data_IF_993216983820
#
_entry.id   IF_993216983820
#
_cell.length_a   1.000
_cell.length_b   1.000
_cell.length_c   1.000
_cell.angle_alpha   90.00
_cell.angle_beta   90.00
_cell.angle_gamma   90.00
#
_symmetry.space_group_name_H-M   'P 1'
#
loop_
_entity.id
_entity.type
_entity.pdbx_description
1 polymer ?
#
# COMPACT_ATOMS: atom_id res chain seq x y z
N UNK A 1 9.17 2.02 -18.50
CA UNK A 1 9.18 0.51 -17.84
C UNK A 1 8.27 -0.39 -17.74
N UNK A 2 7.87 -1.19 -18.35
CA UNK A 2 6.37 -1.96 -18.75
C UNK A 2 6.71 -3.26 -17.23
N UNK A 3 5.93 -2.71 -15.63
CA UNK A 3 6.13 -3.60 -15.02
C UNK A 3 5.14 -4.97 -15.67
N UNK A 4 5.66 -5.98 -14.99
CA UNK A 4 5.85 -7.36 -15.44
C UNK A 4 5.85 -7.81 -13.51
N UNK A 5 4.45 -9.01 -13.54
CA UNK A 5 4.84 -9.56 -12.48
C UNK A 5 5.51 -10.74 -12.10
N UNK A 6 6.01 -11.56 -11.31
CA UNK A 6 7.11 -12.55 -11.41
C UNK A 6 6.61 -12.87 -9.57
N UNK A 7 5.15 -13.73 -9.79
CA UNK A 7 5.32 -14.27 -8.67
C UNK A 7 5.93 -15.67 -8.31
N UNK A 8 6.80 -16.21 -9.01
CA UNK A 8 7.51 -17.12 -8.58
C UNK A 8 8.86 -17.05 -7.59
N UNK A 9 8.87 -15.75 -7.92
CA UNK A 9 10.57 -14.79 -6.90
C UNK A 9 10.34 -15.09 -5.20
N UNK A 10 10.83 -15.81 -4.31
CA UNK A 10 10.62 -16.03 -3.28
C UNK A 10 10.46 -14.40 -2.60
N UNK A 11 11.54 -13.20 -3.13
CA UNK A 11 11.20 -12.10 -2.50
C UNK A 11 9.56 -11.72 -2.75
N UNK A 12 9.03 -11.89 -3.85
CA UNK A 12 7.25 -11.65 -3.88
C UNK A 12 6.49 -12.37 -2.83
N UNK A 13 6.59 -13.68 -2.94
CA UNK A 13 6.15 -14.65 -1.51
C UNK A 13 6.12 -13.76 -0.04
N UNK A 14 7.38 -13.44 0.28
CA UNK A 14 8.42 -13.18 1.48
C UNK A 14 7.44 -11.51 1.90
N UNK A 15 7.11 -10.74 0.76
CA UNK A 15 6.85 -9.65 1.38
C UNK A 15 5.20 -9.70 1.49
N UNK A 16 4.32 -10.78 0.38
CA UNK A 16 2.99 -11.07 1.42
C UNK A 16 3.03 -11.79 1.73
N UNK A 17 3.70 -12.61 2.71
CA UNK A 17 3.92 -13.05 3.77
C UNK A 17 4.41 -12.45 5.21
N UNK A 18 4.82 -11.24 4.78
CA UNK A 18 5.07 -10.50 5.78
C UNK A 18 3.69 -9.70 5.75
N UNK A 19 3.43 -9.04 5.26
CA UNK A 19 2.00 -8.11 4.81
C UNK A 19 0.53 -9.04 5.88
N UNK A 20 0.99 -10.79 5.03
CA UNK A 20 0.14 -11.55 5.96
C UNK A 20 -0.29 -11.20 7.31
N UNK A 21 0.85 -11.58 8.03
CA UNK A 21 1.64 -11.88 9.23
C UNK A 21 1.14 -9.75 9.98
N UNK A 22 1.59 -9.32 9.04
CA UNK A 22 1.39 -7.71 9.84
C UNK A 22 -0.51 -7.49 10.22
N UNK A 23 -0.83 -8.17 9.05
CA UNK A 23 -2.69 -8.37 9.06
C UNK A 23 -3.23 -8.90 10.05
N UNK A 24 -2.81 -10.08 10.84
CA UNK A 24 -3.38 -11.00 11.52
C UNK A 24 -2.40 -10.77 12.71
N UNK A 25 -4.17 -9.63 12.90
CA UNK A 25 -3.59 -9.30 14.43
C UNK A 25 -3.62 -10.03 15.75
N UNK A 26 -4.37 -10.98 15.50
CA UNK A 26 -5.00 -11.95 16.82
C UNK A 26 -3.73 -13.10 16.69
N UNK A 27 -3.45 -13.56 15.38
CA UNK A 27 -1.78 -14.28 15.56
C UNK A 27 -2.54 -15.78 15.13
N UNK A 28 -3.95 -16.05 14.70
CA UNK A 28 -4.15 -17.78 14.63
C UNK A 28 -3.87 -18.30 13.19
N UNK A 29 -3.28 -17.67 12.55
CA UNK A 29 -2.36 -17.83 11.22
C UNK A 29 -3.44 -17.38 10.21
N UNK A 30 -4.80 -16.75 10.39
CA UNK A 30 -6.01 -16.92 9.17
C UNK A 30 -5.50 -14.59 9.27
N UNK A 31 -6.50 -14.76 8.44
CA UNK A 31 -6.76 -13.13 8.49
C UNK A 31 -8.49 -12.72 8.22
N UNK A 32 -9.23 -12.15 8.29
CA UNK A 32 -10.35 -11.31 7.92
C UNK A 32 -10.39 -10.15 7.42
N UNK A 33 -11.17 -9.55 6.81
CA UNK A 33 -11.86 -8.72 6.07
C UNK A 33 -11.68 -7.17 7.78
N UNK A 34 -12.38 -7.99 8.71
CA UNK A 34 -12.74 -6.86 9.90
C UNK A 34 -11.22 -6.90 10.87
N UNK A 35 -10.30 -7.89 10.59
CA UNK A 35 -8.61 -7.00 10.94
C UNK A 35 -8.06 -6.07 10.37
N UNK A 36 -8.57 -6.50 9.01
CA UNK A 36 -7.41 -5.31 8.07
C UNK A 36 -8.43 -4.32 7.85
N UNK A 37 -9.76 -3.96 8.37
CA UNK A 37 -10.13 -2.92 8.07
C UNK A 37 -9.97 -2.08 9.66
N UNK A 38 -10.17 -3.18 10.29
CA UNK A 38 -9.33 -2.46 12.09
C UNK A 38 -8.24 -1.58 11.80
N UNK A 39 -7.39 -2.78 11.31
CA UNK A 39 -5.73 -2.54 11.21
C UNK A 39 -5.41 -1.40 10.18
N UNK A 40 -5.83 -1.30 8.83
CA UNK A 40 -5.40 -0.40 8.10
C UNK A 40 -6.00 0.84 7.72
N UNK A 41 -7.05 0.80 8.55
CA UNK A 41 -8.27 1.67 8.37
C UNK A 41 -8.10 2.72 9.87
N UNK A 42 -8.40 2.03 10.68
CA UNK A 42 -9.11 2.72 12.16
C UNK A 42 -7.79 3.37 12.95
N UNK A 43 -6.64 2.18 13.08
CA UNK A 43 -5.74 2.42 13.53
C UNK A 43 -4.63 3.14 12.76
N UNK A 44 -4.65 3.51 11.30
CA UNK A 44 -3.46 4.34 10.03
C UNK A 44 -3.81 5.65 10.47
N UNK A 45 -5.82 5.87 10.52
CA UNK A 45 -6.01 7.04 10.02
C UNK A 45 -6.33 7.67 11.10
N UNK A 46 -6.55 7.20 11.85
CA UNK A 46 -6.70 7.72 13.37
C UNK A 46 -5.21 8.22 14.08
N UNK A 47 -4.20 7.55 14.26
CA UNK A 47 -2.78 7.54 14.09
C UNK A 47 -2.43 9.14 13.05
N UNK A 48 -2.40 9.23 12.17
CA UNK A 48 -2.44 10.05 10.89
C UNK A 48 -3.40 11.56 11.45
N UNK A 49 -4.53 11.30 12.35
CA UNK A 49 -5.91 12.16 12.28
C UNK A 49 -6.47 12.82 11.02
N UNK A 50 -6.45 11.69 10.33
CA UNK A 50 -7.56 11.61 9.23
C UNK A 50 -9.10 12.19 9.99
N UNK A 51 -9.57 13.24 8.72
CA UNK A 51 -10.78 13.39 9.30
C UNK A 51 -11.91 12.04 9.12
N UNK A 52 -13.10 11.88 9.58
CA UNK A 52 -14.07 10.83 9.66
C UNK A 52 -14.23 10.73 8.07
N UNK A 53 -14.36 11.30 7.08
CA UNK A 53 -14.43 11.55 5.92
C UNK A 53 -13.30 10.97 4.58
N UNK A 54 -12.47 11.42 5.27
CA UNK A 54 -11.18 10.51 4.88
C UNK A 54 -11.13 9.39 5.21
N UNK A 55 -11.11 8.65 6.74
CA UNK A 55 -11.51 7.27 7.07
C UNK A 55 -12.23 6.44 6.30
N UNK A 56 -13.25 7.06 5.87
CA UNK A 56 -14.61 6.51 5.57
C UNK A 56 -14.07 5.93 3.66
N UNK A 57 -13.88 6.91 3.57
CA UNK A 57 -13.25 6.62 2.23
C UNK A 57 -11.70 5.57 1.72
N UNK A 58 -11.06 5.87 3.08
CA UNK A 58 -9.85 4.94 3.09
C UNK A 58 -10.54 3.48 2.71
N UNK A 59 -11.45 3.20 4.30
CA UNK A 59 -12.32 1.92 4.86
C UNK A 59 -12.57 1.72 3.23
N UNK A 60 -13.41 2.09 2.41
CA UNK A 60 -14.71 1.66 1.46
C UNK A 60 -13.39 1.41 0.15
N UNK A 61 -12.27 2.14 -0.16
CA UNK A 61 -11.28 1.70 -0.93
C UNK A 61 -10.25 0.47 -0.29
N UNK A 62 -9.94 0.35 1.01
CA UNK A 62 -9.28 -0.73 1.10
C UNK A 62 -10.48 -2.65 0.70
N UNK A 63 -11.60 -2.04 1.03
CA UNK A 63 -12.45 -3.25 1.27
C UNK A 63 -12.47 -3.61 -0.35
N UNK A 64 -13.20 -2.85 -1.05
CA UNK A 64 -12.75 -2.80 -2.85
C UNK A 64 -11.95 -3.67 -3.03
N UNK A 65 -10.70 -3.64 -2.41
CA UNK A 65 -9.38 -3.90 -2.80
C UNK A 65 -9.41 -5.51 -2.31
N UNK A 66 -9.36 -5.73 -1.03
CA UNK A 66 -9.34 -6.77 -0.38
C UNK A 66 -10.49 -7.83 -0.61
N UNK A 67 -11.94 -7.16 -0.66
CA UNK A 67 -12.93 -8.09 -1.60
C UNK A 67 -12.53 -8.59 -2.90
N UNK A 68 -11.70 -7.91 -3.67
CA UNK A 68 -11.36 -8.32 -4.92
C UNK A 68 -10.19 -9.19 -4.70
N UNK A 69 -9.64 -9.92 -3.44
CA UNK A 69 -8.25 -10.72 -3.44
C UNK A 69 -9.31 -12.07 -3.07
N UNK A 70 -10.89 -12.20 -2.55
CA UNK A 70 -11.89 -12.94 -2.21
C UNK A 70 -11.76 -13.15 -0.57
N UNK A 71 -11.79 -12.00 -0.16
CA UNK A 71 -11.84 -11.98 1.90
C UNK A 71 -13.49 -11.73 1.19
N UNK A 72 -14.42 -11.70 2.75
CA UNK A 72 -15.20 -10.74 3.01
C UNK A 72 -15.02 -11.27 4.23
N UNK A 73 -16.38 -9.72 4.86
CA UNK A 73 -16.19 -9.88 6.47
C UNK A 73 -17.02 -11.58 6.96
N UNK A 74 -16.57 -11.91 8.13
CA UNK A 74 -16.45 -13.15 8.74
C UNK A 74 -15.88 -14.20 8.12
N UNK A 75 -14.84 -14.14 6.69
CA UNK A 75 -14.41 -15.06 5.82
C UNK A 75 -12.99 -15.07 7.04
N UNK A 76 -12.53 -16.57 7.00
CA UNK A 76 -11.49 -16.68 7.36
C UNK A 76 -10.46 -16.58 5.95
N UNK A 77 -9.10 -16.36 6.15
CA UNK A 77 -8.52 -16.62 4.54
C UNK A 77 -7.18 -16.73 5.23
N UNK A 78 -6.39 -18.04 4.51
CA UNK A 78 -5.25 -18.62 4.99
C UNK A 78 -4.31 -18.11 4.18
N UNK A 79 -2.74 -17.72 4.13
CA UNK A 79 -1.78 -17.36 3.60
C UNK A 79 -1.79 -18.32 2.24
N UNK A 80 -1.96 -19.24 1.96
CA UNK A 80 -1.97 -19.64 0.15
C UNK A 80 -3.30 -19.48 -0.61
N UNK A 81 -4.48 -18.97 0.08
CA UNK A 81 -5.96 -18.65 -0.22
C UNK A 81 -5.51 -16.72 -0.60
N UNK A 82 -4.70 -16.27 0.10
CA UNK A 82 -4.21 -14.78 0.56
C UNK A 82 -3.26 -14.49 -0.74
N UNK A 83 -1.89 -15.36 -1.05
CA UNK A 83 -1.73 -15.31 -1.94
C UNK A 83 -1.73 -15.19 -3.27
N UNK A 84 -3.04 -16.64 -3.58
CA UNK A 84 -3.71 -16.72 -5.22
C UNK A 84 -4.56 -14.95 -5.50
N UNK A 85 -5.00 -15.09 -4.26
CA UNK A 85 -6.09 -13.80 -4.30
C UNK A 85 -5.18 -12.35 -4.97
N UNK A 86 -4.19 -12.46 -4.48
CA UNK A 86 -3.16 -11.03 -4.46
C UNK A 86 -2.71 -11.48 -6.24
N UNK A 87 -2.48 -12.60 -6.81
CA UNK A 87 -1.73 -12.80 -8.41
C UNK A 87 -3.16 -12.61 -9.17
N UNK A 88 -4.55 -13.04 -8.74
CA UNK A 88 -5.49 -12.50 -9.56
C UNK A 88 -5.34 -10.70 -9.52
N UNK A 89 -5.40 -10.40 -8.45
CA UNK A 89 -5.81 -8.81 -8.49
C UNK A 89 -4.34 -8.10 -9.05
N UNK A 90 -2.96 -8.73 -8.82
CA UNK A 90 -1.53 -7.77 -9.98
C UNK A 90 -2.14 -8.03 -11.42
N UNK A 91 -2.73 -9.08 -11.65
CA UNK A 91 -2.78 -9.21 -13.06
C UNK A 91 -4.34 -8.61 -13.83
N UNK A 92 -5.44 -8.31 -12.95
CA UNK A 92 -6.42 -7.15 -13.55
C UNK A 92 -5.87 -6.11 -13.09
N UNK A 93 -5.48 -5.05 -12.04
CA UNK A 93 -5.09 -3.89 -11.75
C UNK A 93 -4.22 -3.27 -12.76
N UNK A 94 -2.83 -4.49 -13.26
CA UNK A 94 -1.85 -3.63 -14.03
C UNK A 94 -2.54 -3.86 -15.53
N UNK A 95 -3.89 -4.87 -15.76
CA UNK A 95 -4.01 -4.70 -17.06
C UNK A 95 -4.92 -3.26 -17.10
N UNK A 96 -5.70 -2.84 -16.12
CA UNK A 96 -6.69 -1.48 -16.07
C UNK A 96 -5.22 -0.37 -16.56
N UNK A 97 -4.17 -0.73 -15.53
CA UNK A 97 -3.10 0.42 -15.57
C UNK A 97 -2.42 0.46 -17.05
N UNK A 98 -2.38 -0.39 -17.76
CA UNK A 98 -1.56 -0.53 -18.96
C UNK A 98 -2.42 0.24 -20.13
N UNK A 99 -4.34 -0.11 -19.98
CA UNK A 99 -5.29 1.16 -20.29
C UNK A 99 -5.65 2.37 -20.09
N UNK A 100 -4.80 2.70 -19.17
CA UNK A 100 -4.96 3.89 -18.27
C UNK A 100 -5.95 4.30 -17.96
N UNK A 101 -6.76 2.70 -17.30
CA UNK A 101 -7.90 3.22 -16.15
C UNK A 101 -7.25 3.15 -15.16
N UNK A 102 -8.33 3.42 -13.88
CA UNK A 102 -8.30 3.73 -12.75
C UNK A 102 -8.34 2.28 -12.55
N UNK A 103 -7.35 1.95 -11.34
CA UNK A 103 -7.33 0.46 -10.77
C UNK A 103 -7.18 0.09 -9.21
N UNK A 104 -7.48 -0.86 -8.47
CA UNK A 104 -8.06 -0.61 -7.20
C UNK A 104 -6.71 -0.55 -6.04
N UNK A 105 -5.31 -0.72 -7.00
CA UNK A 105 -4.57 0.10 -5.85
C UNK A 105 -4.25 1.32 -5.95
N UNK A 106 -4.97 2.13 -7.70
CA UNK A 106 -4.60 3.58 -7.41
C UNK A 106 -5.94 4.12 -6.20
N UNK A 107 -7.01 3.35 -6.56
CA UNK A 107 -8.09 3.88 -5.61
C UNK A 107 -7.33 3.87 -3.92
N UNK A 108 -6.84 2.94 -3.57
CA UNK A 108 -6.59 3.01 -2.72
C UNK A 108 -4.94 3.82 -2.22
N UNK A 109 -4.18 3.92 -3.44
CA UNK A 109 -3.18 5.20 -3.21
C UNK A 109 -3.92 6.68 -3.19
N UNK A 110 -4.84 6.89 -3.68
CA UNK A 110 -4.82 8.41 -3.89
C UNK A 110 -5.78 8.35 -2.33
N UNK A 111 -6.77 7.02 -1.78
CA UNK A 111 -7.40 7.69 -0.51
C UNK A 111 -5.91 7.65 0.92
N UNK A 112 -4.91 7.04 0.50
CA UNK A 112 -3.87 7.06 1.61
C UNK A 112 -3.26 8.50 0.90
N UNK A 113 -3.06 8.88 0.19
CA UNK A 113 -2.40 10.57 -0.90
C UNK A 113 -3.12 11.55 0.10
N UNK A 114 -4.80 11.64 0.37
CA UNK A 114 -5.44 12.27 0.48
C UNK A 114 -5.55 12.74 2.39
N UNK A 115 -4.94 11.83 2.74
CA UNK A 115 -4.70 11.27 4.38
C UNK A 115 -3.26 12.52 4.71
N UNK A 116 -2.32 12.02 3.71
CA UNK A 116 -0.94 12.64 3.73
C UNK A 116 -0.62 13.93 3.32
N UNK A 117 -1.54 14.15 2.08
CA UNK A 117 -1.16 15.79 2.12
C UNK A 117 -1.84 17.09 3.01
N UNK A 118 -1.68 16.79 3.68
CA UNK A 118 -2.22 17.93 4.68
C UNK A 118 -2.68 18.97 5.03
N UNK A 119 -1.84 19.64 3.75
CA UNK A 119 -2.12 21.18 3.38
C UNK A 119 -3.09 20.99 1.95
N UNK A 120 -3.35 19.83 1.63
CA UNK A 120 -4.29 20.26 0.51
C UNK A 120 -3.48 20.53 -0.97
N UNK A 121 -2.12 20.75 -1.26
CA UNK A 121 -1.29 21.29 -2.10
C UNK A 121 -1.41 20.46 -3.43
N UNK A 122 -2.14 18.61 -3.44
CA UNK A 122 -1.90 18.09 -4.20
C UNK A 122 -0.71 17.27 -4.60
N UNK A 123 -0.14 17.45 -3.62
CA UNK A 123 1.36 16.39 -3.70
C UNK A 123 1.99 16.39 -2.31
N UNK A 124 2.59 15.33 -1.87
CA UNK A 124 3.26 15.47 -0.76
C UNK A 124 4.47 15.51 -0.38
N UNK A 125 4.83 16.56 0.51
CA UNK A 125 6.03 17.05 0.79
C UNK A 125 7.10 16.23 1.63
N UNK A 126 8.68 16.45 1.74
CA UNK A 126 9.42 15.85 2.38
C UNK A 126 9.00 15.80 3.94
N UNK A 127 8.30 16.79 3.82
CA UNK A 127 7.95 16.88 5.86
C UNK A 127 6.61 16.30 5.90
N UNK A 128 5.79 16.09 5.35
CA UNK A 128 4.69 15.18 5.37
C UNK A 128 4.75 13.87 5.31
N UNK A 129 5.76 13.55 4.31
CA UNK A 129 6.25 11.70 3.74
C UNK A 129 7.14 11.67 5.74
N UNK A 130 8.01 12.56 5.72
CA UNK A 130 8.53 12.22 7.26
C UNK A 130 8.04 11.97 8.42
N UNK A 131 6.58 12.89 8.79
CA UNK A 131 5.43 12.85 9.39
C UNK A 131 4.75 11.56 9.38
N UNK A 132 4.59 10.80 8.10
CA UNK A 132 4.09 9.21 7.82
C UNK A 132 4.72 8.53 8.45
N UNK A 133 6.10 8.25 7.83
CA UNK A 133 7.51 7.49 7.93
C UNK A 133 7.33 7.12 9.72
N UNK A 134 7.29 8.39 10.37
CA UNK A 134 7.22 8.04 11.77
C UNK A 134 6.02 7.23 12.41
N UNK A 135 4.87 7.55 12.23
CA UNK A 135 3.38 7.19 12.70
C UNK A 135 3.49 5.89 11.85
N UNK A 136 3.71 5.82 10.71
CA UNK A 136 3.17 4.03 10.00
C UNK A 136 4.51 3.46 10.72
N UNK A 137 5.87 3.91 11.36
CA UNK A 137 6.47 2.64 11.56
C UNK A 137 7.01 1.95 10.21
N UNK A 138 6.93 2.55 9.21
CA UNK A 138 7.58 2.59 8.02
C UNK A 138 9.15 2.93 7.82
N UNK A 139 9.35 3.90 8.00
CA UNK A 139 10.53 4.59 8.38
C UNK A 139 11.30 4.51 9.76
N UNK A 140 12.40 3.82 9.52
CA UNK A 140 13.12 3.65 11.18
C UNK A 140 13.77 5.59 11.83
N UNK A 141 13.82 5.97 11.06
CA UNK A 141 14.59 7.34 11.16
C UNK A 141 13.99 8.51 9.67
N UNK A 142 14.37 9.91 10.40
CA UNK A 142 14.32 10.69 9.46
C UNK A 142 14.76 10.71 7.87
N UNK A 143 16.09 10.20 8.36
CA UNK A 143 17.27 9.74 7.60
C UNK A 143 16.58 8.87 6.00
N UNK A 144 16.22 7.82 6.77
CA UNK A 144 15.36 6.82 6.26
C UNK A 144 14.12 7.32 5.20
N UNK A 145 13.22 8.18 6.18
CA UNK A 145 12.30 8.95 5.10
C UNK A 145 12.54 9.57 4.21
N UNK A 146 14.07 10.23 4.40
CA UNK A 146 14.30 11.32 2.95
C UNK A 146 15.33 10.16 1.93
N UNK A 147 15.62 8.93 2.40
CA UNK A 147 16.17 8.06 1.32
C UNK A 147 14.61 7.34 0.49
N UNK A 148 13.76 6.73 1.37
CA UNK A 148 12.99 6.55 0.71
C UNK A 148 12.14 7.46 -0.28
N UNK A 149 11.76 8.74 0.43
CA UNK A 149 11.20 9.95 -0.30
C UNK A 149 11.84 9.94 -1.59
N UNK A 150 13.29 9.81 -1.54
CA UNK A 150 13.98 10.38 -3.05
C UNK A 150 13.76 9.18 -3.82
N UNK A 151 13.65 8.00 -3.19
CA UNK A 151 13.41 6.87 -3.95
C UNK A 151 11.88 6.67 -5.17
N UNK A 152 10.82 7.90 -4.18
CA UNK A 152 9.63 7.77 -4.74
C UNK A 152 9.43 9.29 -5.62
N UNK A 153 10.25 10.14 -5.55
CA UNK A 153 10.18 10.81 -6.16
C UNK A 153 11.06 10.82 -7.37
N UNK A 154 10.60 10.56 -8.91
CA UNK A 154 11.06 9.67 -10.12
C UNK A 154 11.32 10.85 -10.75
N UNK A 155 10.78 12.16 -10.84
CA UNK A 155 10.89 13.34 -11.42
C UNK A 155 11.92 14.15 -11.08
N UNK A 156 12.02 13.64 -10.18
CA UNK A 156 13.09 14.72 -8.78
C UNK A 156 12.83 16.27 -8.59
N UNK A 157 11.29 16.13 -8.41
CA UNK A 157 10.31 17.64 -8.69
C UNK A 157 10.59 18.25 -7.16
N UNK A 158 10.77 17.22 -5.89
CA UNK A 158 11.17 17.27 -4.84
C UNK A 158 9.91 17.57 -3.97
N UNK A 159 8.72 16.65 -4.52
CA UNK A 159 7.10 16.31 -4.20
C UNK A 159 7.39 14.80 -4.69
N UNK A 160 5.84 14.52 -3.31
CA UNK A 160 5.17 12.99 -4.77
C UNK A 160 4.36 13.43 -5.33
N UNK A 161 4.34 12.76 -6.41
CA UNK A 161 2.44 13.43 -6.66
C UNK A 161 1.67 11.49 -6.63
N UNK A 162 0.87 10.98 -6.96
CA UNK A 162 -0.09 10.60 -6.84
C UNK A 162 -0.32 9.47 -7.98
N UNK A 163 0.39 10.19 -9.14
CA UNK A 163 0.65 8.94 -10.21
C UNK A 163 2.21 8.21 -9.76
N UNK A 164 3.38 8.81 -8.92
CA UNK A 164 4.85 8.49 -8.69
C UNK A 164 4.57 7.64 -7.93
N UNK A 165 3.29 7.64 -6.62
CA UNK A 165 2.87 6.91 -5.62
C UNK A 165 2.38 5.38 -6.18
N UNK A 166 1.32 6.05 -7.10
CA UNK A 166 1.27 4.25 -7.73
C UNK A 166 1.85 3.75 -8.62
N UNK A 167 2.55 4.38 -9.04
CA UNK A 167 3.88 3.62 -9.67
C UNK A 167 4.44 2.85 -8.47
N UNK A 168 5.08 3.58 -7.84
CA UNK A 168 5.87 2.43 -6.62
C UNK A 168 5.11 1.60 -6.21
N UNK A 169 3.65 1.28 -5.53
CA UNK A 169 2.54 0.73 -5.11
C UNK A 169 2.71 -0.66 -6.32
N UNK A 170 2.56 -0.59 -7.36
CA UNK A 170 2.35 -1.16 -8.46
C UNK A 170 3.92 -2.16 -8.36
N UNK A 171 4.93 -1.15 -8.48
CA UNK A 171 6.23 -1.94 -8.24
C UNK A 171 6.68 -3.04 -7.29
N UNK A 172 6.37 -2.42 -6.25
CA UNK A 172 6.69 -2.92 -4.87
C UNK A 172 6.09 -4.21 -4.85
N UNK A 173 4.19 -4.13 -4.32
CA UNK A 173 3.64 -5.10 -4.48
C UNK A 173 3.44 -6.38 -5.70
N UNK A 174 3.40 -5.55 -7.02
CA UNK A 174 2.96 -6.81 -8.04
C UNK A 174 4.05 -7.22 -8.60
N UNK A 175 5.30 -6.32 -8.93
CA UNK A 175 6.48 -7.03 -10.41
C UNK A 175 7.61 -7.05 -9.61
N UNK A 176 7.96 -6.75 -8.22
CA UNK A 176 9.40 -6.25 -8.12
C UNK A 176 10.08 -5.69 -8.62
N UNK A 177 9.42 -4.63 -9.19
CA UNK A 177 10.42 -3.11 -9.69
C UNK A 177 11.34 -2.63 -8.24
N UNK A 178 12.59 -3.09 -8.50
CA UNK A 178 13.94 -2.48 -7.71
C UNK A 178 13.90 -1.03 -7.49
N UNK A 179 13.21 -0.12 -8.47
CA UNK A 179 13.19 1.39 -7.98
C UNK A 179 11.55 1.55 -7.20
N UNK A 180 11.28 0.78 -6.81
CA UNK A 180 9.45 0.74 -5.91
C UNK A 180 10.13 0.10 -4.51
N UNK A 181 11.37 -0.74 -4.20
CA UNK A 181 11.41 -0.70 -2.83
C UNK A 181 12.14 0.46 -1.97
N UNK A 182 12.24 1.44 -2.09
CA UNK A 182 12.09 2.31 -1.24
C UNK A 182 10.69 2.80 -1.01
N UNK A 183 9.54 2.43 -1.26
CA UNK A 183 8.37 2.93 -0.85
C UNK A 183 8.28 2.11 0.46
N UNK A 184 8.93 1.71 0.81
CA UNK A 184 8.27 0.59 2.44
C UNK A 184 9.34 0.88 3.16
N UNK A 185 10.97 1.55 2.54
CA UNK A 185 11.97 1.36 3.40
C UNK A 185 12.49 0.25 4.06
N UNK A 186 13.04 0.12 5.24
CA UNK A 186 13.64 -0.88 6.07
C UNK A 186 12.51 -2.31 6.36
N UNK A 187 10.95 -1.89 6.15
CA UNK A 187 9.49 -2.43 6.55
C UNK A 187 9.08 -3.77 5.98
N UNK A 188 10.06 -4.44 5.48
CA UNK A 188 9.82 -5.67 4.68
C UNK A 188 11.33 -5.63 3.94
N UNK A 189 11.86 -7.09 5.02
CA UNK A 189 13.59 -7.22 4.48
C UNK A 189 13.88 -8.02 2.96
#
# INVERSE_FOLDING_TARGET
>A
VKLRPNFDNPKWVNRHKFMFNFLDINGDGKITLDEIVSKASDDICAKLGATPEQTKRHQDAVEAFFKKIGMDYGKEVEFPAFVDGWKELANYDLKLWSQNKKSLIRDWGEAVFDIFDKDGSGSISLDEWKAYGRISGICSSDEDAEKTFKHCDLDNSGKLDVDEMTRQHLGFWYTLDPNADGLYGNFVP
#
